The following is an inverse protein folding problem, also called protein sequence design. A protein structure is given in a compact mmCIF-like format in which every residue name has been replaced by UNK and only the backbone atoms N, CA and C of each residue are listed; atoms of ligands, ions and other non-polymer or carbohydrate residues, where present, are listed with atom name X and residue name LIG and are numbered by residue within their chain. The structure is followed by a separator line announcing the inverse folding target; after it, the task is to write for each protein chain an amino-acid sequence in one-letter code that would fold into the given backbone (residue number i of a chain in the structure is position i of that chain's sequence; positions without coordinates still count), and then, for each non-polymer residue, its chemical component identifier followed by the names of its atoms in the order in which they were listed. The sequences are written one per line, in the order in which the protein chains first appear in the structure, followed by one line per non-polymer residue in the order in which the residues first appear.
data_IF_661652977495
#
_entry.id   IF_661652977495
#
_cell.length_a   1.000
_cell.length_b   1.000
_cell.length_c   1.000
_cell.angle_alpha   90.00
_cell.angle_beta   90.00
_cell.angle_gamma   90.00
#
_symmetry.space_group_name_H-M   'P 1'
#
loop_
_entity.id
_entity.type
_entity.pdbx_description
1 polymer ?
#
# COMPACT_ATOMS: atom_id res chain seq x y z
N UNK A 1 15.31 20.60 2.95
CA UNK A 1 13.96 21.33 3.39
C UNK A 1 13.80 21.86 2.19
N UNK A 2 12.57 20.91 1.52
CA UNK A 2 11.99 21.23 0.23
C UNK A 2 10.36 22.08 0.71
N UNK A 3 10.79 23.48 0.78
CA UNK A 3 10.11 24.45 1.70
C UNK A 3 8.74 24.94 0.98
N UNK A 4 8.79 24.47 -0.73
CA UNK A 4 7.81 25.30 -1.44
C UNK A 4 6.62 24.68 -1.39
N UNK A 5 6.20 23.44 -0.54
CA UNK A 5 4.58 23.07 -0.95
C UNK A 5 3.89 22.78 0.85
N UNK A 6 4.86 23.36 1.92
CA UNK A 6 4.57 23.56 3.24
C UNK A 6 2.81 24.39 3.81
N UNK A 7 2.15 23.70 3.83
CA UNK A 7 0.66 24.42 3.87
C UNK A 7 -0.43 24.71 2.83
N UNK A 8 -0.07 24.39 1.60
CA UNK A 8 -0.33 24.35 0.38
C UNK A 8 -1.41 23.58 0.16
N UNK A 9 -2.71 23.96 -0.07
CA UNK A 9 -3.90 22.82 -0.12
C UNK A 9 -4.22 22.67 -1.78
N UNK A 10 -4.31 21.85 -2.24
CA UNK A 10 -4.40 21.39 -3.56
C UNK A 10 -5.78 20.66 -3.59
N UNK A 11 -7.14 21.27 -4.33
CA UNK A 11 -8.22 20.53 -4.82
C UNK A 11 -8.05 19.21 -5.55
N UNK A 12 -8.94 18.59 -5.17
CA UNK A 12 -8.84 17.21 -5.81
C UNK A 12 -10.05 17.61 -6.73
N UNK A 13 -10.13 17.96 -8.21
CA UNK A 13 -10.68 18.73 -8.86
C UNK A 13 -10.62 17.35 -10.82
N UNK A 14 -10.75 16.40 -10.52
CA UNK A 14 -10.55 15.61 -11.20
C UNK A 14 -10.05 13.95 -11.09
N UNK A 15 -10.83 13.20 -12.11
CA UNK A 15 -10.54 11.47 -11.83
C UNK A 15 -9.66 10.65 -11.37
N UNK A 16 -8.11 11.39 -12.11
CA UNK A 16 -6.98 10.81 -11.67
C UNK A 16 -6.02 11.63 -10.94
N UNK A 17 -5.42 12.43 -9.95
CA UNK A 17 -5.43 13.07 -9.34
C UNK A 17 -3.88 12.40 -8.95
N UNK A 18 -2.40 13.33 -9.66
CA UNK A 18 -1.34 12.16 -9.64
C UNK A 18 -0.37 13.46 -8.91
N UNK A 19 0.53 12.74 -8.20
CA UNK A 19 1.78 13.17 -7.14
C UNK A 19 2.72 12.78 -7.46
N UNK A 20 3.71 13.96 -7.70
CA UNK A 20 5.14 13.19 -7.46
C UNK A 20 6.17 13.91 -8.03
N UNK A 21 7.36 14.21 -8.54
CA UNK A 21 8.06 15.32 -8.94
C UNK A 21 8.49 15.56 -9.93
N UNK A 22 7.72 14.99 -10.81
CA UNK A 22 7.98 15.60 -12.46
C UNK A 22 6.67 16.45 -12.55
N UNK A 23 7.05 16.98 -13.33
CA UNK A 23 6.30 18.54 -13.67
C UNK A 23 4.81 18.27 -14.32
N UNK A 24 4.58 17.05 -14.99
CA UNK A 24 3.27 16.53 -15.50
C UNK A 24 2.38 16.17 -14.37
N UNK A 25 2.82 16.28 -13.15
CA UNK A 25 1.43 15.57 -12.48
C UNK A 25 0.98 16.93 -11.80
N UNK A 26 -0.43 16.10 -11.21
CA UNK A 26 -1.71 17.38 -11.27
C UNK A 26 -0.36 18.28 -9.39
N UNK A 27 -0.11 17.44 -8.78
CA UNK A 27 1.21 18.34 -7.51
C UNK A 27 2.21 17.76 -7.92
N UNK A 28 3.08 18.64 -8.23
CA UNK A 28 4.55 18.79 -8.74
C UNK A 28 5.25 18.99 -6.89
N UNK A 29 6.30 17.92 -6.22
CA UNK A 29 7.12 17.99 -5.53
C UNK A 29 7.81 18.00 -5.72
N UNK A 30 9.05 19.39 -5.60
CA UNK A 30 10.73 19.22 -5.97
C UNK A 30 10.85 18.66 -4.36
N UNK A 31 11.21 16.88 -4.85
CA UNK A 31 12.05 16.69 -3.62
C UNK A 31 12.65 15.42 -4.24
N UNK A 32 14.25 15.22 -3.26
CA UNK A 32 14.65 13.82 -4.41
C UNK A 32 14.06 12.65 -3.61
N UNK A 33 13.43 12.67 -2.66
CA UNK A 33 12.89 10.84 -1.60
C UNK A 33 11.57 10.61 -2.58
N UNK A 34 10.49 11.62 -3.47
CA UNK A 34 9.39 11.43 -4.43
C UNK A 34 10.00 11.30 -5.34
N UNK A 35 9.36 9.78 -6.55
CA UNK A 35 9.85 9.35 -7.69
C UNK A 35 9.00 10.56 -8.55
N UNK A 36 9.41 10.48 -9.75
CA UNK A 36 8.59 11.30 -11.00
C UNK A 36 7.11 11.13 -11.01
N UNK A 37 6.77 9.76 -11.10
CA UNK A 37 5.23 9.73 -10.66
C UNK A 37 5.25 8.90 -9.37
N UNK A 38 4.59 9.24 -7.89
CA UNK A 38 4.97 8.44 -6.96
C UNK A 38 3.18 7.93 -6.77
N UNK A 39 2.22 8.64 -6.44
CA UNK A 39 0.99 8.16 -6.17
C UNK A 39 0.07 8.52 -6.83
N UNK A 40 -0.96 8.26 -7.34
CA UNK A 40 -2.55 8.65 -7.81
C UNK A 40 -3.68 8.60 -6.66
N UNK A 41 -4.44 9.50 -6.84
CA UNK A 41 -5.54 9.20 -5.99
C UNK A 41 -6.68 9.93 -6.82
N UNK A 42 -7.71 8.17 -7.12
CA UNK A 42 -8.64 7.86 -8.25
C UNK A 42 -9.77 8.41 -7.73
N UNK A 43 -10.86 8.83 -8.07
CA UNK A 43 -12.01 8.65 -7.84
C UNK A 43 -13.00 7.47 -8.12
N UNK A 44 -13.10 7.34 -7.17
CA UNK A 44 -14.22 5.82 -7.70
C UNK A 44 -15.86 5.85 -7.03
N UNK A 45 -16.20 6.44 -7.91
CA UNK A 45 -17.74 7.04 -7.55
C UNK A 45 -17.84 8.23 -6.20
N UNK A 46 -18.29 7.84 -5.19
CA UNK A 46 -18.51 8.66 -3.99
C UNK A 46 -17.16 8.55 -3.25
N UNK A 47 -15.86 8.05 -3.54
CA UNK A 47 -14.73 7.38 -2.77
C UNK A 47 -13.42 7.93 -3.23
N UNK A 48 -12.58 7.49 -2.66
CA UNK A 48 -11.25 8.22 -3.01
C UNK A 48 -10.34 7.00 -2.94
N UNK A 49 -9.33 6.59 -3.57
CA UNK A 49 -8.58 5.59 -3.32
C UNK A 49 -6.73 6.11 -3.90
N UNK A 50 -6.51 5.87 -3.12
CA UNK A 50 -4.70 6.16 -3.24
C UNK A 50 -4.10 4.77 -3.50
N UNK A 51 -3.63 5.35 -5.15
CA UNK A 51 -2.40 4.03 -5.40
C UNK A 51 -0.79 4.11 -6.16
N UNK A 52 -0.21 3.71 -5.07
CA UNK A 52 1.11 3.54 -5.56
C UNK A 52 1.74 3.28 -7.09
N UNK A 53 2.28 3.71 -7.52
CA UNK A 53 2.38 4.12 -9.20
C UNK A 53 3.96 3.77 -9.03
N UNK A 54 4.42 2.34 -8.46
CA UNK A 54 5.39 1.82 -8.34
C UNK A 54 6.97 2.57 -7.85
N UNK A 55 6.94 3.37 -7.11
CA UNK A 55 7.57 4.57 -6.30
C UNK A 55 8.40 3.72 -5.71
N UNK A 56 9.83 4.33 -5.40
CA UNK A 56 10.95 3.66 -4.81
C UNK A 56 11.28 3.78 -3.79
N UNK A 57 10.42 4.46 -2.44
CA UNK A 57 10.58 5.15 -1.13
C UNK A 57 9.27 4.07 -0.69
N UNK A 58 7.96 3.71 -1.97
CA UNK A 58 6.74 3.30 -1.41
C UNK A 58 5.89 4.66 -0.84
N UNK A 59 5.06 4.16 -0.81
CA UNK A 59 3.26 5.11 -0.08
C UNK A 59 3.28 4.31 0.82
N UNK A 60 3.20 5.39 1.95
CA UNK A 60 2.34 4.67 3.37
C UNK A 60 0.72 5.20 3.94
N UNK A 61 0.23 5.31 4.37
CA UNK A 61 -1.47 5.60 4.74
C UNK A 61 -1.09 5.40 6.25
N UNK A 62 -1.54 6.22 7.01
CA UNK A 62 -1.64 6.11 8.64
C UNK A 62 -0.16 5.08 8.99
N UNK A 63 1.16 6.02 8.68
CA UNK A 63 2.25 4.39 8.80
C UNK A 63 2.32 3.23 8.19
N UNK A 64 1.53 3.27 7.64
CA UNK A 64 1.01 1.37 7.08
C UNK A 64 1.63 1.87 5.37
N UNK A 65 2.82 0.75 5.23
CA UNK A 65 2.95 1.00 3.69
C UNK A 65 1.70 0.01 2.54
N UNK A 66 1.32 0.73 1.28
CA UNK A 66 0.56 0.73 0.88
C UNK A 66 0.45 0.51 -0.78
N UNK A 67 -0.19 -0.57 -1.81
CA UNK A 67 0.07 -0.07 -3.24
C UNK A 67 -1.27 0.20 -3.62
N UNK A 68 -2.53 -0.06 -2.63
CA UNK A 68 -3.37 0.61 -3.15
C UNK A 68 -4.47 0.48 -1.73
N UNK A 69 -4.85 1.93 -1.43
CA UNK A 69 -5.99 1.49 -0.34
C UNK A 69 -7.08 3.14 -0.40
N UNK A 70 -8.09 2.80 0.31
CA UNK A 70 -9.06 3.83 -0.03
C UNK A 70 -8.76 4.96 0.81
N UNK A 71 -8.85 5.95 0.48
CA UNK A 71 -8.84 7.47 1.73
C UNK A 71 -10.22 7.76 2.34
N UNK A 72 -9.84 7.92 3.61
CA UNK A 72 -10.62 8.34 4.64
C UNK A 72 -10.33 10.12 4.81
N UNK A 73 -11.26 10.62 5.20
CA UNK A 73 -10.74 12.16 5.68
C UNK A 73 -9.73 12.26 6.79
N UNK A 74 -8.81 13.01 6.75
CA UNK A 74 -8.21 13.17 7.84
C UNK A 74 -6.91 12.43 7.33
N UNK A 75 -6.99 11.01 6.75
CA UNK A 75 -5.60 10.55 6.63
C UNK A 75 -4.34 10.74 6.42
N UNK A 76 -3.53 10.73 6.86
CA UNK A 76 -2.51 10.83 6.76
C UNK A 76 -1.71 10.10 5.84
N UNK A 77 -1.38 10.97 4.76
CA UNK A 77 -0.36 10.08 3.65
C UNK A 77 0.91 10.84 3.54
N UNK A 78 1.68 9.47 3.24
CA UNK A 78 3.19 9.73 3.75
C UNK A 78 4.20 9.20 2.08
N UNK A 79 4.72 9.60 1.08
CA UNK A 79 5.76 9.65 0.49
C UNK A 79 7.16 10.14 0.37
N UNK A 80 8.35 9.05 0.61
CA UNK A 80 9.07 9.44 0.64
C UNK A 80 8.96 10.40 2.13
N UNK A 81 9.90 11.42 1.87
CA UNK A 81 10.26 12.59 3.34
C UNK A 81 9.09 13.89 3.33
N UNK A 82 7.88 13.23 2.60
CA UNK A 82 6.78 14.68 2.31
C UNK A 82 5.62 13.99 3.07
N UNK A 83 5.02 14.82 3.47
CA UNK A 83 3.90 14.51 3.94
C UNK A 83 2.57 15.02 3.99
N UNK A 84 1.32 14.64 3.56
CA UNK A 84 0.04 15.51 3.71
C UNK A 84 -1.24 14.81 3.86
N UNK A 85 -2.19 15.34 4.22
CA UNK A 85 -3.46 14.93 5.18
C UNK A 85 -4.35 15.43 3.85
N UNK A 86 -4.97 13.83 3.50
CA UNK A 86 -6.51 13.79 2.84
C UNK A 86 -7.48 14.34 3.44
N UNK A 87 -8.33 15.65 2.90
CA UNK A 87 -9.49 15.69 3.57
C UNK A 87 -10.34 16.20 2.39
N UNK A 88 -11.74 15.79 2.76
CA UNK A 88 -12.87 15.80 1.89
C UNK A 88 -14.09 16.56 2.87
N UNK A 89 -14.52 17.42 2.44
CA UNK A 89 -15.91 17.96 2.49
C UNK A 89 -16.76 17.15 2.56
N UNK A 90 -16.68 16.07 3.32
CA UNK A 90 -18.57 15.44 3.41
C UNK A 90 -19.03 16.11 4.01
N UNK A 91 -20.17 16.88 3.66
CA UNK A 91 -21.14 17.42 4.43
C UNK A 91 -21.52 16.18 4.62
N UNK A 92 -21.81 15.16 6.05
CA UNK A 92 -22.22 13.98 6.58
C UNK A 92 -23.35 13.38 5.61
N UNK A 93 -23.13 12.72 4.58
CA UNK A 93 -23.67 12.02 4.15
C UNK A 93 -23.40 10.62 4.55
N UNK A 94 -24.56 10.61 5.46
CA UNK A 94 -25.15 9.39 6.76
C UNK A 94 -24.34 8.08 5.40
N UNK A 95 -23.73 7.46 6.96
CA UNK A 95 -23.46 6.07 6.34
C UNK A 95 -24.52 5.23 6.87
N UNK A 96 -25.61 5.61 6.20
CA UNK A 96 -27.13 4.51 6.28
C UNK A 96 -26.75 3.35 5.57
N UNK A 97 -26.34 2.24 6.20
CA UNK A 97 -26.62 1.07 5.85
C UNK A 97 -25.50 -0.06 5.16
N UNK A 98 -24.50 -0.75 5.99
CA UNK A 98 -23.68 -1.84 5.34
C UNK A 98 -23.94 -2.54 7.20
N UNK A 99 -24.93 -2.66 7.48
CA UNK A 99 -25.30 -3.95 8.67
C UNK A 99 -26.83 -4.70 7.88
N UNK A 100 -26.26 -5.55 6.86
CA UNK A 100 -27.30 -6.35 6.34
C UNK A 100 -28.21 -7.10 7.39
N UNK A 101 -29.51 -7.02 7.94
CA UNK A 101 -30.51 -7.70 8.21
C UNK A 101 -29.72 -8.47 9.76
N UNK A 102 -29.92 -8.46 10.60
CA UNK A 102 -30.41 -9.96 11.54
C UNK A 102 -31.89 -9.65 12.54
N UNK A 103 -32.48 -9.97 12.17
CA UNK A 103 -34.02 -9.46 12.56
C UNK A 103 -33.81 -10.10 14.51
N UNK A 104 -34.09 -8.70 15.07
CA UNK A 104 -33.75 -8.82 16.11
C UNK A 104 -35.51 -9.39 17.25
N UNK A 105 -35.04 -10.46 17.67
CA UNK A 105 -36.12 -10.69 18.86
C UNK A 105 -35.18 -11.80 20.26
N UNK A 106 -35.44 -10.57 21.11
CA UNK A 106 -34.85 -10.36 22.22
C UNK A 106 -36.04 -10.86 23.07
N UNK A 107 -36.25 -11.83 23.57
CA UNK A 107 -36.42 -12.72 24.94
C UNK A 107 -35.12 -12.32 25.87
N UNK A 108 -35.59 -11.78 27.05
CA UNK A 108 -34.83 -10.82 28.21
C UNK A 108 -34.73 -12.76 29.23
N UNK A 109 -32.90 -13.29 28.90
CA UNK A 109 -32.87 -13.87 29.74
C UNK A 109 -31.68 -13.26 30.30
N UNK A 110 -31.16 -14.51 30.99
CA UNK A 110 -30.08 -13.52 32.21
C UNK A 110 -29.06 -13.68 31.30
N UNK A 111 -28.24 -12.78 31.76
CA UNK A 111 -26.68 -12.23 31.45
C UNK A 111 -25.70 -13.34 31.92
N UNK A 112 -25.18 -14.25 31.51
CA UNK A 112 -23.98 -14.98 31.57
C UNK A 112 -22.78 -14.80 30.63
N UNK A 113 -21.46 -14.43 31.17
CA UNK A 113 -20.65 -14.13 30.00
C UNK A 113 -20.22 -15.18 29.71
N UNK A 114 -19.96 -16.14 28.76
CA UNK A 114 -19.61 -17.19 28.64
C UNK A 114 -17.85 -16.52 28.23
N UNK A 115 -16.70 -17.50 29.03
CA UNK A 115 -15.40 -17.88 29.05
C UNK A 115 -15.19 -17.91 27.75
N UNK A 116 -14.77 -17.32 26.79
CA UNK A 116 -14.16 -17.43 25.45
C UNK A 116 -14.20 -16.21 24.74
N UNK A 117 -13.06 -15.17 24.86
CA UNK A 117 -12.71 -14.41 24.66
C UNK A 117 -11.52 -14.47 23.48
N UNK A 118 -11.28 -15.81 23.37
CA UNK A 118 -9.66 -16.04 22.98
C UNK A 118 -10.04 -16.88 21.27
N UNK A 119 -11.47 -17.08 20.70
CA UNK A 119 -11.49 -17.09 19.12
C UNK A 119 -12.48 -16.71 18.38
N UNK A 120 -12.38 -15.25 18.38
CA UNK A 120 -13.02 -14.34 17.08
C UNK A 120 -12.10 -13.22 16.82
N UNK A 121 -10.52 -13.76 16.37
CA UNK A 121 -9.45 -12.74 15.62
C UNK A 121 -10.79 -12.98 13.85
N UNK A 122 -11.06 -11.63 13.78
CA UNK A 122 -12.04 -11.45 12.19
C UNK A 122 -11.02 -11.09 11.36
N UNK A 123 -9.76 -10.83 11.55
CA UNK A 123 -8.49 -11.17 10.54
C UNK A 123 -7.72 -11.89 10.62
N UNK A 124 -8.66 -12.35 9.45
CA UNK A 124 -7.67 -13.56 8.04
C UNK A 124 -6.55 -13.32 8.22
N UNK A 125 -5.50 -14.03 8.59
CA UNK A 125 -4.24 -14.22 8.10
C UNK A 125 -4.23 -14.10 6.49
N UNK A 126 -3.66 -13.18 5.70
CA UNK A 126 -3.77 -13.28 4.35
C UNK A 126 -2.04 -12.95 4.25
N UNK A 127 -1.84 -14.23 3.93
CA UNK A 127 -0.13 -14.40 3.77
C UNK A 127 -0.21 -14.56 2.54
N UNK A 128 1.24 -13.59 1.44
CA UNK A 128 1.50 -13.41 0.52
C UNK A 128 2.93 -12.54 0.65
N UNK A 129 3.67 -13.83 1.28
CA UNK A 129 5.30 -13.57 0.75
C UNK A 129 5.25 -14.12 -0.18
N UNK A 130 5.85 -13.73 -1.58
CA UNK A 130 6.46 -14.43 -2.46
C UNK A 130 7.61 -13.74 -2.52
N UNK A 131 8.51 -13.04 -2.24
CA UNK A 131 9.73 -12.60 -2.21
C UNK A 131 10.41 -13.62 -2.10
N UNK A 132 10.25 -14.92 -0.96
CA UNK A 132 11.38 -15.99 -0.90
C UNK A 132 11.49 -16.71 -1.96
N UNK A 133 10.43 -17.03 -3.19
CA UNK A 133 10.30 -17.66 -4.33
C UNK A 133 11.70 -17.36 -5.43
N UNK A 134 11.85 -16.07 -5.76
CA UNK A 134 12.18 -15.64 -6.59
C UNK A 134 13.89 -15.85 -6.37
N UNK A 135 14.38 -15.90 -4.49
CA UNK A 135 15.65 -16.03 -4.51
C UNK A 135 16.13 -17.41 -4.18
N UNK A 136 14.86 -18.35 -4.46
CA UNK A 136 15.27 -19.56 -4.53
C UNK A 136 16.08 -20.18 -5.63
N UNK A 137 15.03 -19.57 -6.71
CA UNK A 137 15.54 -19.60 -8.10
C UNK A 137 16.88 -19.18 -8.93
N UNK A 138 16.96 -18.38 -8.73
CA UNK A 138 18.02 -17.26 -8.39
C UNK A 138 19.76 -17.87 -8.45
N UNK A 139 19.40 -18.34 -6.52
CA UNK A 139 19.96 -19.30 -6.24
C UNK A 139 20.30 -20.67 -6.97
N UNK A 140 19.38 -21.04 -7.15
CA UNK A 140 19.83 -23.00 -7.95
C UNK A 140 20.35 -22.46 -8.66
N UNK A 141 19.60 -21.55 -10.03
CA UNK A 141 20.34 -21.29 -11.11
C UNK A 141 21.88 -20.54 -10.99
N UNK A 142 22.59 -20.38 -10.27
CA UNK A 142 23.79 -19.33 -9.44
C UNK A 142 24.48 -20.64 -9.04
N UNK A 143 24.26 -21.41 -8.57
CA UNK A 143 25.30 -22.69 -8.29
C UNK A 143 25.52 -23.87 -9.20
N UNK A 144 24.28 -23.60 -10.15
CA UNK A 144 24.44 -24.73 -11.01
C UNK A 144 25.60 -24.55 -12.36
N UNK A 145 25.42 -22.96 -12.63
CA UNK A 145 26.51 -22.48 -13.39
C UNK A 145 27.74 -22.23 -13.19
N UNK A 146 28.00 -22.04 -11.80
CA UNK A 146 29.37 -22.36 -10.80
C UNK A 146 29.68 -23.95 -10.95
N UNK A 147 29.15 -25.01 -10.50
CA UNK A 147 29.36 -26.15 -10.95
C UNK A 147 29.88 -26.19 -12.58
N UNK A 148 29.06 -26.15 -13.55
CA UNK A 148 29.39 -26.16 -14.97
C UNK A 148 30.92 -25.55 -15.29
N UNK A 149 31.07 -24.14 -14.79
CA UNK A 149 32.16 -23.59 -15.11
C UNK A 149 33.53 -24.63 -14.20
N UNK A 150 33.25 -24.80 -13.08
CA UNK A 150 34.44 -25.65 -12.42
C UNK A 150 34.99 -27.12 -13.10
N UNK A 151 33.30 -27.49 -13.82
CA UNK A 151 34.05 -28.85 -14.34
C UNK A 151 34.61 -28.84 -15.51
N UNK A 152 34.26 -27.73 -16.02
CA UNK A 152 35.38 -27.63 -17.77
C UNK A 152 36.43 -26.58 -17.52
N UNK A 153 36.63 -25.93 -16.47
CA UNK A 153 38.00 -26.01 -15.75
C UNK A 153 38.92 -27.21 -15.64
N UNK A 154 38.54 -27.82 -14.27
CA UNK A 154 38.61 -29.62 -14.56
C UNK A 154 38.93 -29.82 -15.59
N UNK A 155 38.03 -30.41 -16.67
CA UNK A 155 38.62 -31.10 -17.78
C UNK A 155 39.39 -30.55 -18.49
N UNK A 156 39.29 -29.06 -18.47
CA UNK A 156 40.57 -28.36 -19.61
C UNK A 156 41.61 -28.54 -18.88
N UNK A 157 42.17 -28.68 -17.37
CA UNK A 157 43.41 -29.26 -17.07
C UNK A 157 43.77 -30.48 -16.64
N UNK A 158 42.92 -31.03 -16.98
CA UNK A 158 43.34 -32.99 -17.37
C UNK A 158 43.20 -33.20 -18.19
N UNK A 159 42.90 -32.60 -20.00
CA UNK A 159 43.51 -33.04 -20.82
C UNK A 159 44.49 -32.30 -21.46
N UNK A 160 45.51 -32.11 -20.75
CA UNK A 160 47.13 -31.66 -20.56
C UNK A 160 47.82 -32.84 -20.38
#
# INVERSE_FOLDING_TARGET
MSGDVKGKTFPIDRDVFTVGRSKDNAVMLDNPTVSGHHCSIVRDGDRFVLRDLESTNGTRLNAKEVTESKLRPKDLVQIGSVEFIFDSERLDAVDTHSYAEAHVEVAPGPVAAPDTFNSISPFGARQSDSKGMWFLLISVFGLLALVVVILYFINLVTTD
#
